data_IF_577450773420
#
_entry.id   IF_577450773420
#
_cell.length_a   1.000
_cell.length_b   1.000
_cell.length_c   1.000
_cell.angle_alpha   90.00
_cell.angle_beta   90.00
_cell.angle_gamma   90.00
#
_symmetry.space_group_name_H-M   'P 1'
#
loop_
_entity.id
_entity.type
_entity.pdbx_description
1 polymer ?
#
# COMPACT_ATOMS: atom_id res chain seq x y z
N UNK A 1 1.70 22.85 -8.41
CA UNK A 1 1.26 23.15 -7.30
C UNK A 1 1.43 21.69 -6.49
N UNK A 2 0.63 20.52 -6.84
CA UNK A 2 0.86 19.34 -6.38
C UNK A 2 2.13 18.86 -6.69
N UNK A 3 2.88 18.72 -7.70
CA UNK A 3 4.07 18.30 -8.11
C UNK A 3 5.21 18.42 -7.75
N UNK A 4 5.41 20.21 -6.92
CA UNK A 4 6.06 20.33 -6.01
C UNK A 4 6.05 19.80 -4.08
N UNK A 5 4.89 19.40 -4.36
CA UNK A 5 4.51 18.39 -2.72
C UNK A 5 4.77 17.27 -2.86
N UNK A 6 4.71 16.67 -3.91
CA UNK A 6 5.26 15.48 -3.94
C UNK A 6 6.53 15.48 -4.11
N UNK A 7 7.36 16.07 -4.47
CA UNK A 7 8.80 16.53 -4.64
C UNK A 7 9.53 16.45 -2.93
N UNK A 8 8.58 17.74 -2.24
CA UNK A 8 8.97 17.66 -1.07
C UNK A 8 8.93 16.62 -0.03
N UNK A 9 7.85 15.64 -0.47
CA UNK A 9 7.50 14.29 0.18
C UNK A 9 9.02 13.17 -0.21
N UNK A 10 9.13 13.17 -1.57
CA UNK A 10 10.51 12.54 -1.82
C UNK A 10 11.82 13.06 -1.13
N UNK A 11 11.91 14.59 -1.21
CA UNK A 11 13.36 14.78 -0.56
C UNK A 11 12.84 14.60 0.95
N UNK A 12 12.17 14.73 1.62
CA UNK A 12 11.65 14.30 3.24
C UNK A 12 12.36 12.94 3.10
N UNK A 13 11.42 11.81 2.71
CA UNK A 13 11.45 10.73 2.78
C UNK A 13 13.09 10.49 2.54
N UNK A 14 13.82 10.59 1.37
CA UNK A 14 15.24 10.21 0.69
C UNK A 14 16.20 10.58 2.10
N UNK A 15 15.73 12.19 2.45
CA UNK A 15 16.40 12.57 3.73
C UNK A 15 16.40 11.68 5.32
N UNK A 16 15.30 10.92 5.31
CA UNK A 16 15.36 10.06 6.51
C UNK A 16 15.89 8.53 6.55
N UNK A 17 16.71 8.14 5.70
CA UNK A 17 17.27 7.25 5.58
C UNK A 17 17.16 5.95 5.90
N UNK A 18 17.45 6.60 7.09
CA UNK A 18 16.64 5.64 8.52
C UNK A 18 15.28 4.86 8.05
N UNK A 19 14.54 5.48 7.75
CA UNK A 19 13.29 4.74 7.46
C UNK A 19 12.93 4.23 6.55
N UNK A 20 13.34 4.69 5.23
CA UNK A 20 13.76 3.82 4.00
C UNK A 20 13.99 2.25 4.19
N UNK A 21 15.51 2.63 4.62
CA UNK A 21 16.03 0.87 5.35
C UNK A 21 15.25 0.31 6.24
N UNK A 22 14.95 0.78 6.68
CA UNK A 22 13.89 0.23 7.91
C UNK A 22 13.14 -0.78 7.03
N UNK A 23 12.05 -0.31 6.35
CA UNK A 23 11.39 -0.70 5.51
C UNK A 23 11.61 -1.61 4.79
N UNK A 24 12.67 -1.57 3.76
CA UNK A 24 13.56 -2.38 2.83
C UNK A 24 13.68 -3.88 3.80
N UNK A 25 14.76 -3.21 4.85
CA UNK A 25 14.96 -4.53 5.52
C UNK A 25 13.89 -5.56 6.10
N UNK A 26 12.93 -4.84 6.72
CA UNK A 26 11.76 -5.46 7.36
C UNK A 26 10.78 -6.49 6.30
N UNK A 27 10.90 -6.08 4.90
CA UNK A 27 10.56 -6.94 3.62
C UNK A 27 11.24 -7.61 3.36
N UNK A 28 12.63 -7.37 3.22
CA UNK A 28 14.26 -8.82 3.07
C UNK A 28 13.77 -9.81 4.53
N UNK A 29 14.21 -9.09 5.55
CA UNK A 29 13.95 -10.14 6.61
C UNK A 29 12.63 -11.02 6.54
N UNK A 30 11.58 -10.74 6.71
CA UNK A 30 10.34 -11.12 5.86
C UNK A 30 10.43 -12.21 5.76
N UNK A 31 10.72 -12.07 3.67
CA UNK A 31 10.82 -12.94 3.21
C UNK A 31 12.08 -13.84 3.00
N UNK A 32 13.26 -13.62 3.61
CA UNK A 32 14.43 -14.64 4.05
C UNK A 32 13.76 -15.79 5.21
N UNK A 33 12.73 -15.17 6.17
CA UNK A 33 12.29 -16.30 6.82
C UNK A 33 11.40 -16.64 6.35
N UNK A 34 10.54 -16.71 5.26
CA UNK A 34 9.76 -17.55 4.43
C UNK A 34 10.42 -18.65 3.83
N UNK A 35 11.57 -17.86 3.11
CA UNK A 35 12.63 -18.91 2.42
C UNK A 35 13.36 -19.45 2.77
N UNK A 36 13.68 -19.71 4.25
CA UNK A 36 14.25 -20.67 5.01
C UNK A 36 13.70 -21.39 5.78
N UNK A 37 12.45 -21.23 6.11
CA UNK A 37 11.47 -22.07 6.73
C UNK A 37 11.07 -22.92 5.21
N UNK A 38 10.77 -22.90 4.40
CA UNK A 38 10.54 -23.51 3.50
C UNK A 38 11.79 -24.89 2.61
N UNK A 39 13.02 -23.85 2.63
CA UNK A 39 14.32 -24.40 1.84
C UNK A 39 14.43 -25.59 3.17
N UNK A 40 14.51 -25.51 3.90
CA UNK A 40 14.63 -26.27 5.14
C UNK A 40 13.90 -27.63 4.99
N UNK A 41 12.58 -27.51 4.72
CA UNK A 41 11.44 -28.68 4.67
C UNK A 41 11.49 -29.08 3.53
N UNK A 42 11.98 -28.70 2.03
CA UNK A 42 12.32 -29.34 0.87
C UNK A 42 11.06 -29.69 0.15
N UNK A 43 9.86 -28.33 0.64
CA UNK A 43 8.39 -28.79 0.13
C UNK A 43 8.37 -27.59 -1.16
N UNK A 44 8.29 -27.70 -2.22
CA UNK A 44 7.18 -26.79 -2.80
C UNK A 44 6.25 -26.16 -2.48
N UNK A 45 6.33 -24.71 -2.22
CA UNK A 45 5.18 -24.17 -1.96
C UNK A 45 4.48 -24.14 -2.52
N UNK A 46 2.80 -24.17 -2.42
CA UNK A 46 1.53 -24.32 -3.00
C UNK A 46 1.44 -23.07 -3.26
N UNK A 47 0.64 -22.67 -4.36
CA UNK A 47 0.50 -21.54 -4.96
C UNK A 47 -1.02 -20.57 -4.00
N UNK A 48 -1.58 -21.24 -3.22
CA UNK A 48 -2.33 -20.43 -2.27
C UNK A 48 -1.34 -20.29 -0.93
N UNK A 49 -0.29 -20.82 -0.93
CA UNK A 49 0.28 -20.76 0.72
C UNK A 49 1.36 -19.23 -0.08
N UNK A 50 1.84 -19.63 -1.30
CA UNK A 50 2.52 -17.94 -2.01
C UNK A 50 1.95 -17.11 -2.10
N UNK A 51 0.20 -16.79 -2.74
CA UNK A 51 -0.34 -16.04 -2.53
C UNK A 51 -0.36 -15.27 -0.75
N UNK A 52 -0.76 -15.86 0.07
CA UNK A 52 -1.10 -15.68 1.29
C UNK A 52 0.36 -14.71 1.68
N UNK A 53 1.53 -16.10 1.97
CA UNK A 53 2.39 -15.11 2.51
C UNK A 53 2.74 -13.79 1.45
N UNK A 54 2.56 -13.69 0.11
CA UNK A 54 3.04 -12.60 -0.76
C UNK A 54 2.05 -11.32 -0.09
N UNK A 55 0.94 -11.37 -0.02
CA UNK A 55 -0.08 -10.68 0.38
C UNK A 55 0.52 -10.23 1.74
N UNK A 56 0.70 -10.94 3.06
CA UNK A 56 0.98 -10.47 4.36
C UNK A 56 2.29 -9.96 4.14
N UNK A 57 3.07 -10.11 3.53
CA UNK A 57 4.23 -9.59 3.68
C UNK A 57 4.50 -8.14 3.15
N UNK A 58 3.31 -7.91 2.05
CA UNK A 58 3.11 -6.76 1.33
C UNK A 58 2.17 -5.39 1.90
N UNK A 59 1.01 -6.92 2.26
CA UNK A 59 -0.01 -5.85 3.87
C UNK A 59 1.00 -5.12 5.28
N UNK A 60 1.80 -5.74 5.81
CA UNK A 60 2.47 -5.46 6.53
C UNK A 60 3.47 -4.07 6.01
N UNK A 61 4.39 -4.54 5.45
CA UNK A 61 5.48 -3.47 4.72
C UNK A 61 4.73 -2.43 3.87
N UNK A 62 3.73 -2.07 3.93
CA UNK A 62 3.19 -1.01 2.99
C UNK A 62 1.94 -0.57 4.56
N UNK A 63 2.10 -0.65 5.31
CA UNK A 63 0.83 -0.47 6.92
C UNK A 63 2.33 0.00 7.06
N UNK A 64 3.33 -0.25 7.53
CA UNK A 64 4.79 0.33 8.26
C UNK A 64 5.12 1.74 7.71
N UNK A 65 4.82 1.86 6.47
CA UNK A 65 5.45 2.76 5.46
C UNK A 65 4.30 3.74 5.28
N UNK A 66 2.91 3.80 5.09
CA UNK A 66 1.86 4.44 4.59
C UNK A 66 1.36 5.00 5.85
N UNK A 67 1.51 3.95 7.21
CA UNK A 67 0.12 4.27 8.33
C UNK A 67 0.71 5.93 8.96
N UNK A 68 1.73 6.00 8.85
CA UNK A 68 2.80 7.36 9.64
C UNK A 68 2.55 8.83 8.22
N UNK A 69 2.15 8.56 7.45
CA UNK A 69 2.35 9.89 6.36
C UNK A 69 1.40 11.16 6.70
N UNK A 70 0.66 11.03 8.05
CA UNK A 70 0.32 12.12 8.65
C UNK A 70 0.42 12.14 9.80
N UNK A 71 0.52 11.13 10.37
CA UNK A 71 0.98 11.03 12.25
C UNK A 71 2.19 11.46 12.68
N UNK A 72 3.36 11.21 11.30
CA UNK A 72 4.73 11.48 11.79
C UNK A 72 4.96 12.80 11.03
N UNK A 73 4.30 13.54 10.82
CA UNK A 73 4.06 15.07 11.10
C UNK A 73 4.27 15.93 11.96
N UNK A 74 5.32 16.99 12.27
CA UNK A 74 5.86 17.66 13.07
C UNK A 74 3.84 18.80 13.10
N UNK A 75 3.40 18.88 14.36
CA UNK A 75 2.46 19.98 14.68
C UNK A 75 2.70 20.98 14.31
N UNK A 76 3.58 21.73 14.19
CA UNK A 76 4.15 23.49 13.84
C UNK A 76 4.06 23.43 11.95
N UNK A 77 4.35 22.19 11.07
CA UNK A 77 4.60 21.87 9.87
C UNK A 77 2.61 22.11 9.00
N UNK A 78 2.25 22.05 10.13
CA UNK A 78 0.39 21.84 10.00
C UNK A 78 0.19 23.09 9.61
N UNK A 79 0.63 24.47 10.33
CA UNK A 79 0.33 25.49 10.18
C UNK A 79 0.46 26.23 8.65
N UNK A 80 1.61 26.00 8.64
CA UNK A 80 2.29 26.35 7.68
C UNK A 80 1.95 26.24 6.47
N UNK A 81 1.36 24.48 6.10
CA UNK A 81 0.66 24.02 4.83
C UNK A 81 -1.06 24.71 4.67
N UNK A 82 -1.45 25.06 5.89
CA UNK A 82 -2.32 25.69 5.79
C UNK A 82 -2.73 27.84 4.79
N UNK A 83 -1.19 27.67 5.05
CA UNK A 83 -1.02 29.31 4.76
C UNK A 83 -0.54 28.81 3.13
N UNK A 84 0.17 28.11 2.60
CA UNK A 84 0.47 27.52 1.11
C UNK A 84 -0.33 26.70 0.47
N UNK A 85 -0.77 25.60 0.39
CA UNK A 85 -1.84 24.55 0.30
C UNK A 85 -2.64 24.69 0.47
N UNK A 86 -4.10 24.05 -1.03
CA UNK A 86 -5.60 24.16 -0.36
C UNK A 86 -5.66 22.73 0.35
N UNK A 87 -6.19 21.85 1.42
CA UNK A 87 -6.60 20.71 1.71
C UNK A 87 -6.69 19.31 0.54
N UNK A 88 -7.00 19.77 -0.37
CA UNK A 88 -7.45 18.78 -1.39
C UNK A 88 -5.60 18.60 -2.36
N UNK A 89 -4.92 19.73 -2.23
CA UNK A 89 -3.83 19.25 -2.89
C UNK A 89 -3.03 18.75 -2.10
N UNK A 90 -2.73 18.77 -0.54
CA UNK A 90 -2.05 18.40 0.24
C UNK A 90 -2.64 16.59 -0.06
N UNK A 91 -3.70 16.20 0.28
CA UNK A 91 -4.33 15.43 0.27
C UNK A 91 -3.80 14.06 -1.14
N UNK A 92 -4.36 14.76 -2.17
CA UNK A 92 -3.73 14.16 -3.61
C UNK A 92 -2.25 14.21 -3.83
N UNK A 93 -1.51 14.58 -3.48
CA UNK A 93 -0.10 14.63 -3.19
C UNK A 93 0.44 14.09 -2.16
N UNK A 94 -0.19 13.28 -1.25
CA UNK A 94 0.52 12.38 -0.45
C UNK A 94 -0.54 10.95 -0.68
N UNK A 95 -0.93 10.87 -1.57
CA UNK A 95 -1.94 9.79 -2.20
C UNK A 95 -1.07 9.53 -2.87
N UNK A 96 -0.58 10.32 -4.12
CA UNK A 96 0.07 10.20 -5.52
C UNK A 96 1.67 9.46 -4.90
N UNK A 97 2.35 9.81 -3.76
CA UNK A 97 3.48 9.77 -3.29
C UNK A 97 3.59 8.34 -2.72
N UNK A 98 2.54 7.79 -1.77
CA UNK A 98 2.38 7.07 -1.13
C UNK A 98 1.72 6.01 -2.56
N UNK A 99 1.25 6.04 -3.61
CA UNK A 99 1.12 5.33 -4.36
C UNK A 99 2.18 4.59 -5.02
N UNK A 100 3.37 5.54 -5.66
CA UNK A 100 4.68 5.61 -5.84
C UNK A 100 5.38 4.48 -4.88
N UNK A 101 5.82 4.54 -3.66
CA UNK A 101 5.93 4.28 -2.74
C UNK A 101 5.59 2.68 -2.63
N UNK A 102 3.97 2.45 -2.83
CA UNK A 102 3.81 1.03 -2.39
C UNK A 102 3.65 0.32 -3.89
N UNK A 103 3.87 1.05 -4.88
CA UNK A 103 4.28 0.28 -6.35
C UNK A 103 5.47 0.13 -6.09
N UNK A 104 6.57 0.75 -5.47
CA UNK A 104 8.17 0.27 -5.64
C UNK A 104 8.09 -1.02 -4.44
N UNK A 105 7.64 -0.91 -3.22
CA UNK A 105 7.63 -1.91 -2.53
C UNK A 105 6.57 -3.23 -2.80
N UNK A 106 5.71 -2.76 -3.79
CA UNK A 106 5.12 -4.14 -4.33
C UNK A 106 5.92 -5.02 -5.38
N UNK A 107 6.77 -4.20 -6.14
CA UNK A 107 7.33 -4.93 -7.10
C UNK A 107 8.60 -5.37 -6.45
N UNK A 108 9.05 -4.66 -5.32
CA UNK A 108 10.70 -5.37 -4.88
C UNK A 108 10.11 -6.39 -3.74
N UNK A 109 8.75 -6.42 -3.43
CA UNK A 109 8.87 -7.74 -2.78
C UNK A 109 8.13 -8.86 -4.25
N UNK A 110 7.77 -8.57 -5.47
CA UNK A 110 7.30 -9.47 -6.15
C UNK A 110 8.88 -10.17 -6.96
N UNK A 111 9.71 -8.93 -7.23
CA UNK A 111 11.05 -9.30 -7.37
C UNK A 111 12.01 -10.58 -6.21
N UNK A 112 12.06 -9.92 -5.08
CA UNK A 112 12.46 -11.23 -4.00
C UNK A 112 11.78 -12.12 -3.84
N UNK A 113 10.31 -12.65 -4.06
CA UNK A 113 9.78 -13.54 -3.78
C UNK A 113 10.05 -14.35 -5.24
N UNK A 114 10.00 -14.16 -6.13
CA UNK A 114 10.40 -14.52 -7.36
C UNK A 114 11.61 -15.28 -7.25
N UNK A 115 12.73 -14.59 -6.53
CA UNK A 115 13.85 -15.08 -6.66
C UNK A 115 14.74 -15.85 -5.64
N UNK A 116 13.62 -15.93 -4.13
CA UNK A 116 13.61 -16.77 -3.51
C UNK A 116 13.13 -17.81 -3.27
N UNK A 117 11.34 -17.82 -3.68
CA UNK A 117 10.70 -18.76 -2.93
C UNK A 117 10.52 -19.60 -4.41
N UNK A 118 10.35 -18.66 -5.91
CA UNK A 118 9.62 -18.99 -6.96
C UNK A 118 8.88 -18.19 -7.51
N UNK A 119 8.87 -18.86 -9.29
CA UNK A 119 7.26 -17.76 -9.41
C UNK A 119 6.56 -18.48 -10.14
N UNK A 120 5.55 -18.54 -9.23
CA UNK A 120 4.36 -19.46 -10.14
C UNK A 120 3.29 -18.83 -10.68
N UNK A 121 3.37 -17.17 -11.01
CA UNK A 121 3.13 -16.30 -11.65
C UNK A 121 2.96 -16.78 -13.41
N UNK A 122 1.41 -17.01 -13.86
CA UNK A 122 1.51 -17.48 -14.96
C UNK A 122 1.54 -16.23 -16.23
N UNK A 123 0.57 -15.21 -15.71
CA UNK A 123 -0.03 -13.90 -16.14
C UNK A 123 0.71 -12.67 -15.94
N UNK A 124 2.27 -12.63 -15.81
CA UNK A 124 2.63 -11.45 -15.07
C UNK A 124 2.10 -10.08 -15.47
N UNK A 125 1.84 -9.72 -16.56
CA UNK A 125 0.88 -8.80 -16.70
C UNK A 125 -0.84 -8.54 -16.14
N UNK A 126 -1.07 -9.35 -16.12
CA UNK A 126 -2.27 -9.06 -15.13
C UNK A 126 -2.16 -8.94 -13.85
N UNK A 127 -1.12 -9.79 -12.98
CA UNK A 127 -0.32 -9.31 -11.71
C UNK A 127 0.33 -8.32 -11.77
N UNK A 128 0.99 -7.76 -12.51
CA UNK A 128 1.64 -6.21 -11.90
C UNK A 128 0.49 -4.93 -12.40
N UNK A 129 -0.83 -5.25 -13.19
CA UNK A 129 -1.74 -4.72 -13.06
C UNK A 129 -2.47 -4.58 -11.78
N UNK A 130 -2.53 -5.92 -11.01
CA UNK A 130 -3.37 -5.84 -9.77
C UNK A 130 -2.56 -5.54 -8.94
N UNK A 131 -0.97 -5.13 -8.85
CA UNK A 131 -0.21 -4.85 -7.80
C UNK A 131 -0.28 -2.92 -8.19
N UNK A 132 -0.43 -3.11 -9.39
CA UNK A 132 -0.68 -0.84 -9.12
C UNK A 132 -1.95 -0.37 -8.82
N UNK A 133 -3.00 -1.51 -9.19
CA UNK A 133 -4.28 -1.24 -8.26
C UNK A 133 -4.40 -1.14 -7.03
N UNK A 134 -4.10 -2.49 -6.46
CA UNK A 134 -4.07 -2.67 -4.86
C UNK A 134 -3.19 -1.56 -4.47
N UNK A 135 -1.58 -1.16 -4.66
CA UNK A 135 -1.03 -0.11 -4.32
C UNK A 135 -1.79 1.64 -4.41
N UNK A 136 -3.04 1.45 -5.47
CA UNK A 136 -3.03 2.60 -5.53
C UNK A 136 -4.33 2.82 -4.70
N UNK A 137 -5.63 1.31 -4.49
CA UNK A 137 -6.26 1.52 -2.92
C UNK A 137 -5.51 1.73 -1.74
N UNK A 138 -4.71 1.02 -1.30
CA UNK A 138 -3.96 0.64 0.04
C UNK A 138 -3.58 2.10 -0.26
N UNK A 139 -3.20 2.87 -0.66
CA UNK A 139 -2.52 4.40 -0.81
C UNK A 139 -3.46 5.60 -0.52
N UNK A 140 -4.59 5.38 -1.16
CA UNK A 140 -6.05 6.27 -1.15
C UNK A 140 -6.44 5.97 0.63
N UNK A 141 -6.66 4.61 0.56
CA UNK A 141 -7.16 4.48 1.75
C UNK A 141 -6.02 4.43 3.27
N UNK A 142 -5.01 4.23 3.42
CA UNK A 142 -3.99 4.40 4.29
C UNK A 142 -4.26 6.18 4.84
N UNK A 143 -3.83 6.50 3.79
CA UNK A 143 -3.19 8.09 3.64
C UNK A 143 -4.58 8.84 4.32
N UNK A 144 -5.98 8.58 3.92
CA UNK A 144 -7.33 9.32 4.31
C UNK A 144 -7.45 8.99 5.82
N UNK A 145 -6.69 7.65 6.21
CA UNK A 145 -7.02 7.10 7.55
C UNK A 145 -5.87 8.02 8.56
N UNK A 146 -4.91 7.87 7.92
CA UNK A 146 -3.57 8.24 8.73
C UNK A 146 -4.07 10.36 9.26
N UNK A 147 -4.77 10.95 7.82
CA UNK A 147 -5.23 11.85 8.28
C UNK A 147 -6.27 12.11 9.36
N UNK A 148 -7.05 11.11 9.07
CA UNK A 148 -8.43 11.44 10.39
C UNK A 148 -7.37 11.15 12.18
N UNK A 149 -6.76 9.66 11.49
CA UNK A 149 -5.93 9.32 12.87
C UNK A 149 -5.24 10.49 13.68
N UNK A 150 -4.45 11.08 12.33
CA UNK A 150 -3.80 12.10 12.75
C UNK A 150 -4.28 13.16 13.99
N UNK A 151 -5.61 13.27 14.42
CA UNK A 151 -6.07 14.73 14.84
C UNK A 151 -6.54 13.60 16.35
N UNK A 152 -6.60 12.64 16.50
CA UNK A 152 -7.40 11.43 17.67
C UNK A 152 -5.78 11.47 18.65
N UNK A 153 -6.53 11.63 19.84
CA UNK A 153 -5.61 11.38 21.12
C UNK A 153 -4.47 10.06 20.91
N UNK A 154 -4.99 9.15 20.20
CA UNK A 154 -5.00 7.83 20.41
C UNK A 154 -5.13 7.00 18.79
N UNK A 155 -4.16 7.97 18.25
CA UNK A 155 -3.77 8.02 16.74
C UNK A 155 -3.69 6.45 16.27
N UNK A 156 -2.60 5.61 17.09
CA UNK A 156 -1.80 3.94 16.29
C UNK A 156 -3.22 3.45 16.80
N UNK A 157 -4.08 3.61 17.47
CA UNK A 157 -5.32 2.75 17.95
C UNK A 157 -6.14 3.15 16.44
N UNK A 158 -7.11 4.36 16.38
CA UNK A 158 -7.57 4.39 15.54
C UNK A 158 -7.11 4.23 14.08
N UNK A 159 -5.87 4.00 13.76
CA UNK A 159 -5.70 4.33 12.66
C UNK A 159 -5.52 2.38 12.49
N UNK A 160 -5.70 1.15 13.33
CA UNK A 160 -5.75 -0.10 13.26
C UNK A 160 -6.99 -0.23 12.83
N UNK A 161 -7.72 -0.32 14.00
CA UNK A 161 -9.10 -0.14 13.52
C UNK A 161 -9.97 -0.17 12.60
N UNK A 162 -9.48 1.59 11.57
CA UNK A 162 -10.44 2.03 10.74
C UNK A 162 -9.77 1.43 9.57
N UNK A 163 -8.39 1.15 9.12
CA UNK A 163 -7.99 0.35 7.90
C UNK A 163 -8.29 -0.80 7.80
N UNK A 164 -8.53 -1.73 8.82
CA UNK A 164 -8.69 -3.17 8.85
C UNK A 164 -9.98 -3.52 7.91
N UNK A 165 -10.98 -3.03 7.99
CA UNK A 165 -12.08 -3.16 6.92
C UNK A 165 -11.92 -3.01 5.37
N UNK A 166 -11.20 -1.61 5.43
CA UNK A 166 -10.88 -1.20 3.86
C UNK A 166 -9.90 -2.14 2.99
N UNK A 167 -9.04 -2.43 3.47
CA UNK A 167 -7.58 -3.32 3.87
C UNK A 167 -8.37 -4.71 3.49
N UNK A 168 -9.28 -5.37 3.52
CA UNK A 168 -9.63 -6.48 3.71
C UNK A 168 -10.56 -6.83 2.69
N UNK A 169 -11.05 -5.61 2.15
CA UNK A 169 -12.02 -5.38 0.87
C UNK A 169 -10.80 -5.40 -0.49
N UNK A 170 -9.74 -4.73 -0.60
CA UNK A 170 -9.05 -4.69 -1.17
C UNK A 170 -8.27 -5.92 -1.20
N UNK A 171 -8.10 -6.93 -0.15
CA UNK A 171 -7.21 -7.36 -0.50
C UNK A 171 -7.98 -8.52 -1.10
N UNK A 172 -8.79 -9.08 -0.53
CA UNK A 172 -10.04 -9.92 -0.99
C UNK A 172 -9.83 -10.13 -2.80
N UNK A 173 -10.09 -8.94 -3.34
CA UNK A 173 -10.73 -8.86 -4.30
C UNK A 173 -8.83 -9.23 -4.79
N UNK A 174 -7.98 -8.69 -4.72
CA UNK A 174 -6.47 -9.16 -4.92
C UNK A 174 -5.81 -10.52 -5.03
N UNK A 175 -6.28 -10.77 -3.82
CA UNK A 175 -6.07 -12.30 -3.32
C UNK A 175 -6.74 -13.28 -4.91
N UNK A 176 -7.54 -13.08 -5.13
CA UNK A 176 -8.85 -13.74 -6.23
C UNK A 176 -8.24 -13.28 -7.53
N UNK A 177 -8.18 -12.18 -7.66
CA UNK A 177 -7.23 -12.33 -8.96
C UNK A 177 -6.13 -12.78 -9.46
N UNK A 178 -5.45 -12.60 -8.29
CA UNK A 178 -3.80 -13.48 -7.58
C UNK A 178 -4.44 -15.08 -8.20
N UNK A 179 -5.16 -15.92 -7.86
CA UNK A 179 -5.55 -16.87 -7.36
C UNK A 179 -5.99 -17.52 -9.22
N UNK A 180 -6.66 -16.48 -9.54
CA UNK A 180 -6.59 -16.93 -11.53
C UNK A 180 -5.40 -16.75 -12.45
N UNK A 181 -5.00 -15.95 -11.96
CA UNK A 181 -3.55 -15.70 -12.36
C UNK A 181 -2.46 -16.82 -12.29
N UNK A 182 -2.56 -17.64 -11.34
CA UNK A 182 -1.72 -18.75 -10.65
C UNK A 182 -2.33 -19.73 -11.33
N UNK A 183 -3.39 -19.86 -11.35
CA UNK A 183 -4.24 -20.98 -11.72
C UNK A 183 -4.44 -20.96 -13.55
N UNK A 184 -3.60 -20.01 -13.94
CA UNK A 184 -3.57 -19.81 -15.39
C UNK A 184 -5.01 -19.59 -16.27
N UNK A 185 -5.93 -18.82 -15.56
CA UNK A 185 -7.52 -18.49 -16.40
C UNK A 185 -7.32 -17.61 -17.26
N UNK A 186 -8.08 -17.71 -18.08
CA UNK A 186 -7.94 -16.20 -19.03
C UNK A 186 -8.15 -14.94 -18.19
N UNK A 187 -7.77 -13.76 -18.73
CA UNK A 187 -8.13 -12.36 -18.21
C UNK A 187 -9.38 -12.40 -17.74
N UNK A 188 -10.73 -12.36 -18.98
CA UNK A 188 -11.89 -12.60 -19.02
C UNK A 188 -12.26 -13.08 -17.59
N UNK A 189 -11.76 -14.06 -16.78
CA UNK A 189 -12.28 -15.19 -15.37
C UNK A 189 -12.06 -13.75 -14.49
N UNK A 190 -11.30 -12.74 -14.62
CA UNK A 190 -10.36 -11.42 -13.45
C UNK A 190 -10.95 -10.60 -13.55
N UNK A 191 -12.07 -10.17 -14.55
CA UNK A 191 -13.13 -8.83 -15.44
C UNK A 191 -13.71 -8.01 -13.66
N UNK A 192 -14.06 -9.09 -13.44
CA UNK A 192 -15.33 -8.46 -12.31
C UNK A 192 -14.78 -8.04 -10.84
N UNK A 193 -13.51 -8.84 -10.62
CA UNK A 193 -12.68 -8.24 -9.18
C UNK A 193 -12.10 -6.90 -9.99
N UNK A 194 -11.37 -7.33 -11.40
CA UNK A 194 -10.68 -5.84 -11.62
C UNK A 194 -11.21 -4.52 -11.79
N UNK A 195 -13.04 -4.69 -12.25
CA UNK A 195 -14.03 -3.72 -11.91
C UNK A 195 -13.68 -3.35 -10.73
N UNK A 196 -14.19 -3.98 -9.68
CA UNK A 196 -14.75 -4.13 -8.36
C UNK A 196 -13.58 -3.05 -7.73
N UNK A 197 -12.16 -3.81 -8.16
CA UNK A 197 -10.95 -2.84 -7.35
C UNK A 197 -10.99 -1.33 -8.08
N UNK A 198 -11.39 -1.25 -9.12
CA UNK A 198 -11.84 -0.06 -9.83
C UNK A 198 -12.18 0.83 -8.78
N UNK A 199 -13.44 0.28 -8.60
CA UNK A 199 -14.59 1.10 -7.98
C UNK A 199 -14.23 1.44 -6.89
N UNK A 200 -13.76 0.43 -5.60
CA UNK A 200 -13.51 0.66 -4.42
C UNK A 200 -11.88 1.92 -4.46
N UNK A 201 -11.18 1.76 -5.35
CA UNK A 201 -10.28 3.15 -5.62
C UNK A 201 -10.99 4.35 -5.89
N UNK A 202 -12.27 4.27 -6.68
CA UNK A 202 -12.27 5.46 -7.21
C UNK A 202 -13.22 5.95 -6.12
N UNK A 203 -13.84 5.10 -5.58
CA UNK A 203 -14.33 5.49 -4.41
C UNK A 203 -13.65 5.80 -3.00
N UNK A 204 -12.99 5.46 -2.77
CA UNK A 204 -11.71 5.78 -1.92
C UNK A 204 -11.15 6.75 -2.02
N UNK A 205 -10.59 7.16 -3.47
CA UNK A 205 -10.42 8.61 -3.89
C UNK A 205 -11.22 9.73 -3.77
N UNK A 206 -12.25 9.91 -4.23
CA UNK A 206 -13.53 10.61 -3.60
C UNK A 206 -13.50 10.71 -2.80
N UNK A 207 -13.85 9.37 -1.36
CA UNK A 207 -13.96 10.30 -0.12
C UNK A 207 -12.63 10.78 0.28
N UNK A 208 -11.54 10.36 0.07
CA UNK A 208 -10.17 11.45 0.19
C UNK A 208 -10.66 13.09 -0.07
N UNK A 209 -10.40 12.75 -1.21
CA UNK A 209 -10.93 14.21 -2.09
C UNK A 209 -12.37 15.64 -1.15
N UNK A 210 -13.33 14.95 -0.92
CA UNK A 210 -14.43 15.08 -0.39
C UNK A 210 -14.36 15.40 1.22
N UNK A 211 -13.80 14.28 1.99
CA UNK A 211 -13.45 14.71 3.26
C UNK A 211 -12.48 15.35 3.99
N UNK A 212 -11.49 14.97 3.32
CA UNK A 212 -10.04 15.59 3.54
C UNK A 212 -10.03 17.08 4.21
N UNK A 213 -10.65 17.98 3.34
CA UNK A 213 -10.84 19.54 3.84
C UNK A 213 -11.71 19.85 5.23
N UNK A 214 -12.77 18.99 5.30
CA UNK A 214 -13.55 19.16 6.52
C UNK A 214 -12.48 18.40 8.54
N UNK A 215 -11.85 17.47 7.75
CA UNK A 215 -10.60 16.83 8.67
C UNK A 215 -9.68 17.61 8.86
N UNK A 216 -9.59 18.23 7.75
CA UNK A 216 -8.24 19.31 7.81
C UNK A 216 -8.59 20.52 8.82
N UNK A 217 -9.36 21.20 8.86
CA UNK A 217 -10.52 22.25 9.30
C UNK A 217 -10.76 21.79 10.98
N UNK A 218 -11.22 20.76 11.52
CA UNK A 218 -11.54 20.62 12.93
C UNK A 218 -9.83 20.26 13.53
#
# INVERSE_FOLDING_TARGET
MILKLIQKEFTLELRRNAVISGIGLYLFSLIFICYLTFSLRQNSINEATWSALFWLALLFSVINSVAKSFIGEKKGLFIYYYSVASPQSIIISKILYNTILCLVLSLAAYLLFSTFIGNPVKDTGLFVLTLFLTSAGFSAALSLISGIASKANNSSILMAVLSFPVIIALLLMAIKITKNVLDGLDRSASVDELMNLIAINSILGALAYILFPYIWRS
#
